data_IF_521290064629
#
_entry.id   IF_521290064629
#
_cell.length_a   1.000
_cell.length_b   1.000
_cell.length_c   1.000
_cell.angle_alpha   90.00
_cell.angle_beta   90.00
_cell.angle_gamma   90.00
#
_symmetry.space_group_name_H-M   'P 1'
#
loop_
_entity.id
_entity.type
_entity.pdbx_description
1 polymer ?
#
# COMPACT_ATOMS: atom_id res chain seq x y z
N UNK A 1 10.35 6.63 -36.71
CA UNK A 1 9.11 6.80 -35.56
C UNK A 1 8.42 7.67 -35.90
N UNK A 2 6.92 7.66 -35.50
CA UNK A 2 5.63 8.61 -35.95
C UNK A 2 4.99 7.92 -37.03
N UNK A 3 3.85 6.72 -36.45
CA UNK A 3 2.91 6.02 -37.27
C UNK A 3 1.63 6.61 -37.09
N UNK A 4 1.37 7.12 -35.97
CA UNK A 4 -0.06 7.33 -34.86
C UNK A 4 0.38 8.40 -33.98
N UNK A 5 0.39 9.47 -34.47
CA UNK A 5 0.61 11.19 -33.54
C UNK A 5 -0.81 11.32 -34.15
N UNK A 6 -2.13 11.50 -33.62
CA UNK A 6 -3.37 11.82 -34.40
C UNK A 6 -4.55 11.99 -34.93
N UNK A 7 -4.23 10.36 -34.77
CA UNK A 7 -5.45 9.30 -35.31
C UNK A 7 -6.29 8.77 -34.81
N UNK A 8 -7.29 7.83 -34.16
CA UNK A 8 -7.64 7.66 -33.80
C UNK A 8 -7.22 6.24 -33.33
N UNK A 9 -6.99 5.51 -32.04
CA UNK A 9 -6.42 4.17 -31.12
C UNK A 9 -7.53 3.34 -32.21
N UNK A 10 -6.79 2.43 -33.38
CA UNK A 10 -7.53 1.17 -33.52
C UNK A 10 -6.61 -0.12 -32.97
N UNK A 11 -7.34 -0.63 -32.20
CA UNK A 11 -6.89 -2.10 -32.05
C UNK A 11 -6.23 -2.77 -32.50
N UNK A 12 -6.86 -3.30 -33.89
CA UNK A 12 -6.14 -3.77 -35.05
C UNK A 12 -4.97 -3.16 -35.62
N UNK A 13 -4.93 -1.98 -35.82
CA UNK A 13 -3.53 -1.54 -36.15
C UNK A 13 -2.15 -2.04 -34.65
N UNK A 14 -2.24 -2.35 -33.44
CA UNK A 14 -1.26 -2.59 -32.91
C UNK A 14 -0.55 -3.54 -33.43
N UNK A 15 0.76 -3.71 -33.61
CA UNK A 15 0.97 -4.87 -34.05
C UNK A 15 2.18 -5.26 -32.89
N UNK A 16 2.84 -6.61 -33.19
CA UNK A 16 4.28 -6.90 -31.84
C UNK A 16 5.26 -5.44 -31.91
N UNK A 17 5.48 -4.87 -32.90
CA UNK A 17 6.44 -3.83 -33.12
C UNK A 17 6.30 -2.47 -32.43
N UNK A 18 4.76 -2.61 -32.77
CA UNK A 18 4.06 -1.05 -31.65
C UNK A 18 4.33 -1.01 -29.92
N UNK A 19 4.14 -2.89 -29.73
CA UNK A 19 4.27 -2.78 -28.43
C UNK A 19 5.65 -3.00 -28.20
N UNK A 20 7.57 -4.04 -28.65
CA UNK A 20 8.34 -3.51 -29.05
C UNK A 20 9.05 -2.18 -28.80
N UNK A 21 8.19 -1.20 -29.45
CA UNK A 21 8.52 0.48 -29.79
C UNK A 21 8.08 0.90 -28.16
N UNK A 22 7.14 0.41 -27.66
CA UNK A 22 6.33 0.66 -26.51
C UNK A 22 7.61 0.23 -25.19
N UNK A 23 8.36 -0.62 -25.36
CA UNK A 23 9.18 -1.37 -24.35
C UNK A 23 10.05 -0.77 -24.87
N UNK A 24 10.73 -0.38 -25.53
CA UNK A 24 11.92 0.90 -26.07
C UNK A 24 12.15 2.07 -25.55
N UNK A 25 10.86 2.60 -25.45
CA UNK A 25 10.42 3.72 -25.33
C UNK A 25 10.25 3.90 -23.42
N UNK A 26 10.01 2.91 -22.77
CA UNK A 26 9.92 2.97 -21.69
C UNK A 26 11.41 2.37 -20.59
N UNK A 27 11.90 2.02 -22.00
CA UNK A 27 13.46 1.57 -21.35
C UNK A 27 14.32 3.03 -21.62
N UNK A 28 14.10 3.76 -22.69
CA UNK A 28 15.59 4.83 -23.58
C UNK A 28 14.73 5.98 -22.97
N UNK A 29 13.59 5.89 -22.79
CA UNK A 29 13.00 7.53 -23.00
C UNK A 29 12.73 7.92 -21.57
N UNK A 30 12.05 6.75 -20.77
CA UNK A 30 11.34 6.75 -19.74
C UNK A 30 12.37 6.36 -18.47
N UNK A 31 13.44 5.77 -18.72
CA UNK A 31 14.23 4.73 -17.96
C UNK A 31 13.90 3.93 -17.06
N UNK A 32 12.57 3.37 -17.37
CA UNK A 32 12.04 2.79 -15.97
C UNK A 32 12.99 1.41 -15.72
N UNK A 33 12.33 0.94 -14.60
CA UNK A 33 13.29 -0.33 -13.47
C UNK A 33 12.83 -1.47 -14.52
N UNK A 34 13.18 -2.66 -14.71
CA UNK A 34 12.90 -3.93 -15.63
C UNK A 34 11.46 -4.18 -14.98
N UNK A 35 11.10 -3.97 -13.56
CA UNK A 35 10.15 -4.79 -13.31
C UNK A 35 8.59 -3.59 -13.10
N UNK A 36 9.39 -2.54 -13.39
CA UNK A 36 8.15 -1.92 -14.10
C UNK A 36 7.62 -1.47 -15.26
N UNK A 37 8.79 -1.90 -16.22
CA UNK A 37 8.73 -2.35 -17.45
C UNK A 37 7.80 -3.99 -17.74
N UNK A 38 8.47 -5.10 -16.94
CA UNK A 38 7.79 -6.27 -17.48
C UNK A 38 5.97 -6.36 -16.61
N UNK A 39 5.64 -4.98 -15.60
CA UNK A 39 4.23 -4.99 -15.38
C UNK A 39 3.47 -4.33 -16.25
N UNK A 40 3.94 -3.12 -17.32
CA UNK A 40 3.24 -2.53 -18.24
C UNK A 40 3.54 -4.00 -19.27
N UNK A 41 4.12 -4.43 -19.75
CA UNK A 41 3.56 -5.42 -20.83
C UNK A 41 3.02 -6.93 -20.25
N UNK A 42 2.88 -7.16 -18.99
CA UNK A 42 2.19 -8.12 -18.58
C UNK A 42 0.66 -7.41 -18.20
N UNK A 43 0.18 -6.68 -18.33
CA UNK A 43 -1.28 -5.84 -18.36
C UNK A 43 -1.39 -5.84 -19.74
N UNK A 44 -0.32 -5.50 -21.18
CA UNK A 44 -0.71 -5.78 -22.34
C UNK A 44 -0.91 -7.10 -22.70
N UNK A 45 -0.02 -7.86 -22.34
CA UNK A 45 -0.25 -9.53 -22.60
C UNK A 45 -1.58 -10.01 -22.13
N UNK A 46 -2.41 -9.55 -21.28
CA UNK A 46 -3.65 -9.82 -20.50
C UNK A 46 -4.79 -9.53 -21.06
N UNK A 47 -4.45 -7.59 -21.90
CA UNK A 47 -5.04 -6.84 -22.41
C UNK A 47 -5.44 -7.65 -23.95
N UNK A 48 -3.98 -8.25 -24.57
CA UNK A 48 -4.42 -8.33 -25.89
C UNK A 48 -5.08 -9.94 -25.63
N UNK A 49 -4.97 -10.74 -24.84
CA UNK A 49 -5.24 -12.18 -24.86
C UNK A 49 -6.53 -12.06 -24.63
N UNK A 50 -7.25 -11.20 -24.05
CA UNK A 50 -9.01 -10.74 -23.66
C UNK A 50 -9.19 -10.57 -24.58
N UNK A 51 -8.45 -9.69 -25.47
CA UNK A 51 -9.00 -9.18 -27.22
C UNK A 51 -9.30 -10.08 -27.92
N UNK A 52 -8.17 -10.99 -28.25
CA UNK A 52 -8.51 -12.46 -29.12
C UNK A 52 -9.65 -13.31 -28.75
N UNK A 53 -9.65 -13.35 -27.26
CA UNK A 53 -10.95 -14.53 -26.42
C UNK A 53 -12.23 -13.94 -26.83
N UNK A 54 -12.36 -12.70 -26.72
CA UNK A 54 -13.49 -12.13 -27.25
C UNK A 54 -13.83 -11.68 -28.83
N UNK A 55 -12.88 -12.01 -29.82
CA UNK A 55 -12.89 -11.91 -31.07
C UNK A 55 -12.66 -10.64 -31.55
N UNK A 56 -11.99 -9.56 -30.87
CA UNK A 56 -11.70 -8.24 -31.50
C UNK A 56 -10.40 -8.18 -32.60
N UNK A 57 -9.70 -9.29 -32.00
CA UNK A 57 -8.38 -9.16 -32.90
C UNK A 57 -8.22 -10.45 -33.33
N UNK A 58 -7.51 -11.01 -33.97
CA UNK A 58 -7.08 -12.59 -34.73
C UNK A 58 -6.24 -13.13 -34.21
N UNK A 59 -4.62 -12.17 -33.46
CA UNK A 59 -4.11 -12.93 -32.63
C UNK A 59 -3.76 -11.91 -31.63
N UNK A 60 -2.85 -12.58 -30.73
CA UNK A 60 -2.26 -11.28 -29.42
C UNK A 60 -1.26 -10.98 -30.01
N UNK A 61 -0.99 -9.91 -30.49
CA UNK A 61 0.30 -9.14 -30.82
C UNK A 61 1.52 -8.80 -29.42
N UNK A 62 1.36 -8.82 -27.94
CA UNK A 62 2.26 -8.84 -26.86
C UNK A 62 2.91 -10.44 -26.64
N UNK A 63 2.08 -11.06 -27.05
CA UNK A 63 2.29 -12.78 -27.13
C UNK A 63 3.77 -13.12 -26.79
N UNK A 64 4.54 -12.60 -27.94
CA UNK A 64 6.00 -12.97 -28.24
C UNK A 64 6.53 -11.68 -27.85
N UNK A 65 6.63 -10.75 -27.08
CA UNK A 65 7.61 -9.96 -26.41
C UNK A 65 8.03 -10.49 -25.54
N UNK A 66 9.50 -10.22 -25.35
CA UNK A 66 10.25 -10.92 -24.53
C UNK A 66 10.01 -9.88 -23.01
N UNK A 67 9.89 -10.49 -22.21
CA UNK A 67 10.54 -9.69 -20.83
C UNK A 67 12.26 -9.60 -20.65
N UNK A 68 12.13 -8.63 -19.75
CA UNK A 68 13.49 -8.07 -19.07
C UNK A 68 13.71 -9.08 -18.09
N UNK A 69 15.03 -9.52 -18.21
CA UNK A 69 15.65 -9.80 -16.90
C UNK A 69 15.42 -9.29 -15.31
N UNK A 70 14.90 -9.51 -14.44
CA UNK A 70 14.62 -9.10 -13.69
C UNK A 70 16.25 -9.16 -12.36
N UNK A 71 17.04 -8.95 -12.20
CA UNK A 71 17.94 -8.78 -11.22
C UNK A 71 16.86 -10.08 -10.13
N UNK A 72 16.96 -10.79 -9.52
CA UNK A 72 16.71 -10.86 -8.07
C UNK A 72 16.71 -10.15 -6.90
N UNK A 73 15.78 -9.62 -6.80
CA UNK A 73 15.64 -8.45 -5.96
C UNK A 73 16.48 -8.90 -4.40
N UNK A 74 17.15 -8.65 -3.85
CA UNK A 74 17.43 -8.97 -2.61
C UNK A 74 16.20 -9.49 -1.33
N UNK A 75 16.35 -10.16 -0.95
CA UNK A 75 15.27 -10.35 0.12
C UNK A 75 14.31 -9.64 0.51
N UNK A 76 13.10 -9.17 0.59
CA UNK A 76 12.19 -7.90 0.97
C UNK A 76 13.25 -7.08 2.42
N UNK A 77 13.31 -6.04 2.34
CA UNK A 77 13.91 -5.18 3.22
C UNK A 77 13.54 -5.23 4.27
N UNK A 78 13.98 -5.66 5.58
CA UNK A 78 13.00 -6.25 6.48
C UNK A 78 14.03 -5.38 7.84
N UNK A 79 13.31 -4.89 8.81
CA UNK A 79 13.99 -4.25 9.90
C UNK A 79 14.96 -5.28 10.56
N UNK A 80 15.80 -4.89 10.96
CA UNK A 80 16.70 -5.44 12.10
C UNK A 80 16.17 -5.69 13.66
N UNK A 81 16.12 -6.23 14.44
CA UNK A 81 15.81 -6.15 15.75
C UNK A 81 16.59 -4.92 16.52
N UNK A 82 17.61 -4.57 15.98
CA UNK A 82 17.86 -2.92 15.83
C UNK A 82 17.08 -1.61 15.82
N UNK A 83 17.16 -1.53 14.50
CA UNK A 83 16.30 -1.07 13.89
C UNK A 83 14.61 -0.34 14.60
N UNK A 84 14.37 -2.05 15.05
CA UNK A 84 13.07 -1.92 15.31
C UNK A 84 12.87 -1.96 17.25
N UNK A 85 13.88 -2.16 17.83
CA UNK A 85 13.81 -1.44 19.55
C UNK A 85 14.67 0.10 19.50
N UNK A 86 15.46 0.83 18.38
CA UNK A 86 15.57 2.01 18.21
C UNK A 86 14.51 2.75 17.56
N UNK A 87 13.31 2.38 16.74
CA UNK A 87 11.98 2.98 16.72
C UNK A 87 11.30 3.05 17.53
N UNK A 88 10.78 1.89 18.21
CA UNK A 88 10.24 1.43 19.71
C UNK A 88 10.36 2.56 20.75
N UNK A 89 11.96 2.72 20.61
CA UNK A 89 12.44 3.91 22.27
C UNK A 89 11.97 5.37 21.54
N UNK A 90 12.55 5.77 20.62
CA UNK A 90 12.09 6.64 19.84
C UNK A 90 10.27 6.98 20.08
N UNK A 91 9.75 5.97 20.02
CA UNK A 91 8.28 6.23 19.79
C UNK A 91 7.78 6.60 21.38
N UNK A 92 8.02 5.42 21.85
CA UNK A 92 8.37 5.11 22.87
C UNK A 92 8.62 6.99 24.12
N UNK A 93 9.73 7.53 23.95
CA UNK A 93 10.51 8.91 24.56
C UNK A 93 10.02 10.18 23.95
N UNK A 94 8.98 9.97 22.72
CA UNK A 94 8.44 11.26 22.03
C UNK A 94 7.69 11.77 23.22
N UNK A 95 7.32 13.53 23.63
CA UNK A 95 6.08 13.57 23.71
C UNK A 95 4.55 13.31 23.11
N UNK A 96 3.95 12.76 24.26
CA UNK A 96 2.21 12.25 23.26
C UNK A 96 1.54 13.72 23.68
N UNK A 97 1.61 13.57 22.03
CA UNK A 97 0.79 14.17 21.50
C UNK A 97 0.08 13.91 20.61
N UNK A 98 -1.03 14.57 19.95
CA UNK A 98 -2.41 13.82 18.95
C UNK A 98 -1.66 12.82 18.06
N UNK A 99 -0.53 13.52 17.40
CA UNK A 99 -0.09 12.63 16.35
C UNK A 99 1.08 11.77 16.69
N UNK A 100 1.68 12.07 17.67
CA UNK A 100 2.67 10.56 18.48
C UNK A 100 1.91 9.24 18.61
N UNK A 101 1.10 9.49 19.12
CA UNK A 101 0.09 8.85 19.91
C UNK A 101 -0.51 7.79 18.83
N UNK A 102 -0.95 8.71 18.05
CA UNK A 102 -1.73 8.10 16.37
C UNK A 102 -0.49 7.25 16.40
N UNK A 103 0.96 7.59 15.21
CA UNK A 103 1.94 7.44 15.09
C UNK A 103 2.18 6.09 15.74
N UNK A 104 2.45 5.94 16.87
CA UNK A 104 3.01 4.78 17.47
C UNK A 104 1.82 3.75 17.63
N UNK A 105 0.74 4.07 18.16
CA UNK A 105 -0.42 3.08 17.60
C UNK A 105 -0.82 1.92 16.50
N UNK A 106 -0.54 3.45 15.60
CA UNK A 106 -0.47 2.54 14.02
C UNK A 106 0.91 1.88 14.01
N UNK A 107 2.18 2.49 14.67
CA UNK A 107 3.11 1.50 14.33
C UNK A 107 3.10 -0.04 14.47
N UNK A 108 2.71 -0.26 16.10
CA UNK A 108 2.29 -1.51 16.91
C UNK A 108 1.04 -2.10 16.53
N UNK A 109 0.24 -1.18 15.63
CA UNK A 109 -0.51 -2.44 15.07
C UNK A 109 -0.41 -3.13 13.91
N UNK A 110 0.61 -2.05 13.40
CA UNK A 110 1.21 -2.61 12.08
C UNK A 110 2.33 -4.28 12.26
N UNK A 111 3.22 -3.58 13.31
CA UNK A 111 4.69 -4.74 13.82
C UNK A 111 3.75 -5.76 14.32
N UNK A 112 3.06 -5.04 15.85
CA UNK A 112 2.63 -6.31 16.56
C UNK A 112 1.48 -7.73 16.23
N UNK A 113 0.61 -6.47 15.51
CA UNK A 113 -0.60 -7.50 14.54
C UNK A 113 -0.30 -7.60 13.31
N UNK A 114 0.45 -7.31 12.84
CA UNK A 114 0.28 -8.10 11.26
C UNK A 114 -0.04 -7.11 9.95
N UNK A 115 -0.81 -5.94 10.11
CA UNK A 115 -1.54 -5.15 9.19
C UNK A 115 -0.94 -4.76 8.62
N UNK A 116 -1.22 -4.76 7.44
CA UNK A 116 -0.64 -4.11 5.83
C UNK A 116 -1.29 -2.73 6.07
N UNK A 117 -0.89 -1.35 5.40
CA UNK A 117 -0.84 -0.57 5.59
C UNK A 117 -2.75 -0.22 5.17
N UNK A 118 -2.80 -0.65 4.16
CA UNK A 118 -4.73 -0.94 3.92
C UNK A 118 -5.51 -0.90 4.62
N UNK A 119 -5.29 -1.94 5.41
CA UNK A 119 -5.90 -2.80 6.16
C UNK A 119 -6.08 -2.24 7.75
N UNK A 120 -5.16 -0.86 8.04
CA UNK A 120 -4.77 -0.31 8.94
C UNK A 120 -5.55 1.11 8.62
N UNK A 121 -5.94 1.21 7.69
CA UNK A 121 -6.81 2.51 6.87
C UNK A 121 -7.94 2.02 6.88
N UNK A 122 -8.06 1.29 7.05
CA UNK A 122 -9.69 0.42 6.89
C UNK A 122 -9.96 0.02 8.44
N UNK A 123 -9.34 -0.17 9.27
CA UNK A 123 -9.54 -0.53 11.02
C UNK A 123 -11.02 -0.16 11.70
N UNK A 124 -11.55 -0.40 11.75
CA UNK A 124 -12.79 0.60 12.12
C UNK A 124 -13.10 -0.17 13.99
N UNK A 125 -13.32 0.76 14.63
CA UNK A 125 -13.49 0.66 16.31
C UNK A 125 -13.93 -0.52 16.41
N UNK A 126 -15.62 -1.06 16.01
CA UNK A 126 -15.74 -2.26 16.14
C UNK A 126 -14.87 -3.33 15.84
N UNK A 127 -13.89 -3.61 15.46
CA UNK A 127 -13.22 -4.38 15.14
C UNK A 127 -11.89 -4.43 16.25
N UNK A 128 -12.08 -3.82 17.25
CA UNK A 128 -11.02 -3.61 18.50
C UNK A 128 -11.62 -4.13 19.32
N UNK A 129 -11.68 -5.16 20.04
CA UNK A 129 -12.45 -5.57 21.01
C UNK A 129 -10.83 -5.84 22.37
N UNK A 130 -10.87 -4.99 23.77
CA UNK A 130 -10.16 -4.47 24.62
C UNK A 130 -10.40 -5.79 25.57
N UNK A 131 -11.72 -6.32 25.75
CA UNK A 131 -11.76 -7.55 26.82
C UNK A 131 -11.55 -8.90 26.28
N UNK A 132 -11.62 -9.30 25.16
CA UNK A 132 -11.16 -9.97 24.61
C UNK A 132 -9.65 -10.26 24.21
N UNK A 133 -8.82 -9.11 24.04
CA UNK A 133 -7.72 -8.57 23.79
C UNK A 133 -7.41 -9.18 22.06
N UNK A 134 -8.71 -8.82 21.27
CA UNK A 134 -8.03 -9.12 19.71
C UNK A 134 -8.64 -8.15 19.08
N UNK A 135 -7.83 -7.93 17.90
CA UNK A 135 -8.17 -7.15 16.73
C UNK A 135 -8.53 -7.98 15.23
N UNK A 136 -9.35 -7.92 15.10
CA UNK A 136 -10.16 -8.32 13.91
C UNK A 136 -10.03 -7.74 12.68
N UNK A 137 -9.51 -8.48 11.60
CA UNK A 137 -8.98 -7.82 10.00
C UNK A 137 -9.90 -8.42 8.90
N UNK A 138 -10.87 -7.77 8.78
CA UNK A 138 -11.84 -8.00 7.59
C UNK A 138 -11.41 -8.56 6.58
N UNK A 139 -10.37 -7.99 5.72
CA UNK A 139 -9.94 -7.55 4.74
C UNK A 139 -8.51 -8.26 4.03
N UNK A 140 -8.56 -9.63 4.90
CA UNK A 140 -7.87 -10.58 4.09
C UNK A 140 -7.66 -10.72 2.74
N UNK A 141 -6.82 -11.16 2.21
CA UNK A 141 -6.88 -11.66 0.89
C UNK A 141 -7.40 -13.11 0.57
N UNK A 142 -8.85 -12.81 -0.38
CA UNK A 142 -9.64 -13.79 -0.71
C UNK A 142 -10.95 -13.75 0.07
N UNK A 143 -11.12 -12.64 0.90
CA UNK A 143 -12.27 -12.08 1.77
C UNK A 143 -12.57 -12.83 3.57
N UNK A 144 -11.31 -13.09 3.47
CA UNK A 144 -11.36 -14.09 4.72
C UNK A 144 -11.01 -12.54 6.16
N UNK A 145 -11.75 -12.79 6.81
CA UNK A 145 -11.30 -12.06 8.39
C UNK A 145 -10.34 -13.24 8.76
N UNK A 146 -9.57 -12.84 9.67
CA UNK A 146 -8.87 -13.18 10.83
C UNK A 146 -8.81 -12.60 12.24
N UNK A 147 -8.64 -12.90 12.97
CA UNK A 147 -8.51 -12.41 14.75
C UNK A 147 -7.01 -12.53 15.07
N UNK A 148 -6.74 -11.34 15.85
CA UNK A 148 -4.87 -11.08 15.90
C UNK A 148 -4.94 -10.98 17.46
N UNK A 149 -4.51 -11.95 18.49
CA UNK A 149 -4.08 -11.35 19.55
C UNK A 149 -3.65 -9.77 19.94
N UNK A 150 -3.67 -9.28 20.83
CA UNK A 150 -3.57 -7.71 21.37
C UNK A 150 -2.43 -7.67 22.05
N UNK A 151 -1.11 -7.73 21.54
CA UNK A 151 -0.21 -7.80 22.60
C UNK A 151 -0.13 -6.42 23.73
N UNK A 152 0.38 -6.22 24.92
CA UNK A 152 0.06 -5.75 25.71
C UNK A 152 0.90 -4.03 25.13
N UNK A 153 1.81 -3.70 24.39
CA UNK A 153 2.03 -2.61 23.82
C UNK A 153 1.01 -1.91 22.92
N UNK A 154 0.80 -3.10 22.21
CA UNK A 154 -0.88 -2.34 21.00
C UNK A 154 -1.76 -2.08 22.12
N UNK A 155 -2.12 -3.09 22.93
CA UNK A 155 -2.82 -2.66 23.94
C UNK A 155 -2.95 -1.11 24.56
N UNK A 156 -1.59 -0.56 25.08
CA UNK A 156 -1.39 0.79 25.46
C UNK A 156 -1.32 1.95 24.88
N UNK A 157 -0.86 1.53 23.65
CA UNK A 157 -1.12 2.81 22.91
C UNK A 157 -2.35 2.70 21.65
N UNK A 158 -3.36 1.73 21.70
CA UNK A 158 -4.36 1.85 21.31
C UNK A 158 -5.05 2.78 22.63
N UNK A 159 -4.95 2.52 23.59
CA UNK A 159 -5.93 3.29 25.01
C UNK A 159 -5.24 4.13 24.76
N UNK A 160 -3.93 4.89 24.86
CA UNK A 160 -3.37 6.26 24.55
C UNK A 160 -4.26 6.69 23.38
N UNK A 161 -4.32 6.23 22.35
CA UNK A 161 -4.39 6.45 20.99
C UNK A 161 -5.99 7.49 21.65
N UNK A 162 -6.66 6.10 21.64
CA UNK A 162 -8.16 6.29 21.93
C UNK A 162 -8.71 7.41 23.12
N UNK A 163 -8.06 7.82 23.96
CA UNK A 163 -8.10 8.59 24.80
C UNK A 163 -8.03 10.08 24.25
N UNK A 164 -7.21 10.38 23.44
CA UNK A 164 -7.32 11.51 22.50
C UNK A 164 -7.70 11.91 21.70
N UNK A 165 -7.94 10.44 20.61
CA UNK A 165 -8.71 11.08 19.83
C UNK A 165 -10.17 11.14 20.34
N UNK A 166 -10.96 10.24 21.78
CA UNK A 166 -12.31 10.63 21.77
C UNK A 166 -12.26 11.91 22.70
N UNK A 167 -11.39 12.47 23.24
CA UNK A 167 -11.34 13.88 23.47
C UNK A 167 -10.99 14.91 22.79
N UNK A 168 -10.78 14.73 21.35
CA UNK A 168 -10.88 15.83 20.34
C UNK A 168 -11.87 16.42 20.23
N UNK A 169 -11.34 18.18 19.92
CA UNK A 169 -13.11 18.82 19.84
C UNK A 169 -13.54 18.94 18.34
N UNK A 170 -12.81 18.70 17.40
CA UNK A 170 -13.28 17.86 16.07
C UNK A 170 -14.21 17.30 16.06
N UNK A 171 -15.56 17.41 15.66
CA UNK A 171 -16.99 16.43 15.49
C UNK A 171 -15.85 15.41 15.16
N UNK A 172 -15.63 15.00 13.64
CA UNK A 172 -15.51 14.52 12.83
C UNK A 172 -14.15 13.37 13.28
N UNK A 173 -13.49 13.72 14.34
CA UNK A 173 -12.79 12.45 14.97
C UNK A 173 -13.33 11.65 15.78
N UNK A 174 -14.32 12.10 16.53
CA UNK A 174 -15.34 11.47 17.01
C UNK A 174 -16.38 10.99 16.40
N UNK A 175 -17.08 11.32 15.37
CA UNK A 175 -17.94 10.82 14.84
C UNK A 175 -17.75 9.69 13.83
N UNK A 176 -16.10 9.28 13.83
CA UNK A 176 -15.51 8.74 12.34
C UNK A 176 -16.07 7.11 13.26
N UNK A 177 -15.71 6.30 12.01
CA UNK A 177 -15.72 4.64 11.93
C UNK A 177 -14.81 4.26 12.51
N UNK A 178 -14.08 4.99 11.87
CA UNK A 178 -12.41 4.48 11.79
C UNK A 178 -11.50 4.50 12.78
N UNK A 179 -10.63 4.04 13.48
CA UNK A 179 -9.55 3.60 14.97
C UNK A 179 -8.63 4.65 13.79
N UNK A 180 -7.84 5.00 12.69
CA UNK A 180 -7.17 5.71 12.99
C UNK A 180 -7.53 6.91 12.00
N UNK A 181 -7.59 8.07 12.17
CA UNK A 181 -8.40 9.55 11.86
C UNK A 181 -6.59 10.75 11.42
N UNK A 182 -6.87 11.36 10.20
CA UNK A 182 -5.59 12.63 10.18
C UNK A 182 -6.64 13.37 11.52
N UNK A 183 -4.72 14.67 11.21
CA UNK A 183 -5.95 15.84 11.63
C UNK A 183 -6.74 16.55 11.00
N UNK A 184 -7.24 16.00 9.81
CA UNK A 184 -7.97 16.76 9.01
C UNK A 184 -9.61 16.30 8.47
N UNK A 185 -9.42 15.39 8.62
CA UNK A 185 -10.17 14.37 8.12
C UNK A 185 -10.34 12.86 9.24
N UNK A 186 -11.57 12.86 9.19
CA UNK A 186 -11.64 11.33 10.13
C UNK A 186 -11.70 9.82 9.86
N UNK A 187 -10.80 10.03 8.43
CA UNK A 187 -10.23 8.57 8.03
C UNK A 187 -8.83 8.89 7.31
N UNK A 188 -8.00 7.86 7.76
CA UNK A 188 -6.59 7.72 7.25
C UNK A 188 -6.62 6.91 5.89
N UNK A 189 -5.94 7.51 4.73
CA UNK A 189 -5.26 6.77 3.97
C UNK A 189 -4.17 6.70 3.35
N UNK A 190 -4.23 5.61 2.08
CA UNK A 190 -2.34 5.00 2.29
C UNK A 190 -1.53 6.24 1.53
N UNK A 191 -2.26 7.27 1.36
CA UNK A 191 -1.35 8.72 0.59
C UNK A 191 -1.25 9.46 1.73
N UNK A 192 -2.33 9.73 2.99
CA UNK A 192 -2.10 10.56 3.97
C UNK A 192 -0.76 10.29 4.67
N UNK A 193 0.27 11.45 4.60
CA UNK A 193 1.31 11.51 5.36
C UNK A 193 1.01 11.23 6.74
N UNK A 194 1.26 9.90 7.14
CA UNK A 194 1.06 9.27 8.58
C UNK A 194 2.35 9.19 9.50
N UNK A 195 3.55 9.00 8.97
CA UNK A 195 4.50 9.30 9.96
C UNK A 195 5.10 10.56 9.61
N UNK A 196 5.33 11.26 10.94
CA UNK A 196 6.48 12.27 10.58
C UNK A 196 7.86 11.47 10.01
N UNK A 197 8.69 12.03 8.89
CA UNK A 197 9.99 11.54 8.82
C UNK A 197 10.84 11.63 10.07
N UNK A 198 11.12 10.31 10.54
CA UNK A 198 11.89 9.90 11.69
C UNK A 198 13.35 10.88 11.04
N UNK A 199 13.83 12.37 11.90
CA UNK A 199 14.71 12.96 10.92
C UNK A 199 16.09 11.86 10.79
N UNK A 200 16.64 12.26 10.02
CA UNK A 200 18.06 11.80 9.23
C UNK A 200 19.03 11.35 10.80
N UNK A 201 18.87 10.48 11.08
CA UNK A 201 19.96 10.05 11.79
C UNK A 201 21.39 10.28 11.10
N UNK A 202 22.04 11.13 11.62
CA UNK A 202 23.56 11.20 11.35
C UNK A 202 24.20 10.58 11.99
#
# INVERSE_FOLDING_TARGET
>A
MSRFRGAPFELVAVTTITIQDYRSYLMNTLEQKPATINKALATLKTFFGWAVEVGHIAADPASKVRMRRVQQVSSPKWMTDQEINRLSYTLETEKIDFKSARDRAIFYTMFRAGLRVEEVCNLKLTHVDFRREIVTVMDGKGGKFRVVPMYPELKKSLKTWLALRNASEKPFHVESDYLFVTERSGKMTTRSRALRPVGAIS
#
